data_IF_254305170149
#
_entry.id   IF_254305170149
#
_cell.length_a   1.000
_cell.length_b   1.000
_cell.length_c   1.000
_cell.angle_alpha   90.00
_cell.angle_beta   90.00
_cell.angle_gamma   90.00
#
_symmetry.space_group_name_H-M   'P 1'
#
loop_
_entity.id
_entity.type
_entity.pdbx_description
1 polymer ?
#
# COMPACT_ATOMS: atom_id res chain seq x y z
N UNK A 1 -16.01 2.56 10.90
CA UNK A 1 -15.15 1.40 10.67
C UNK A 1 -14.74 0.64 10.11
N UNK A 2 -13.71 -0.55 9.99
CA UNK A 2 -13.23 -1.16 8.31
C UNK A 2 -13.31 -2.43 8.87
N UNK A 3 -13.79 -3.00 7.64
CA UNK A 3 -14.19 -4.60 7.17
C UNK A 3 -13.11 -4.93 6.14
N UNK A 4 -12.53 -6.32 6.89
CA UNK A 4 -11.74 -7.40 6.28
C UNK A 4 -12.58 -7.92 5.34
N UNK A 5 -11.84 -7.77 3.69
CA UNK A 5 -12.29 -8.15 2.54
C UNK A 5 -11.66 -8.69 1.36
N UNK A 6 -12.24 -9.95 0.76
CA UNK A 6 -10.96 -10.28 -0.45
C UNK A 6 -11.46 -9.85 -1.72
N UNK A 7 -10.27 -9.17 -2.39
CA UNK A 7 -10.43 -8.43 -3.51
C UNK A 7 -9.92 -9.80 -4.38
N UNK A 8 -10.99 -9.76 -5.56
CA UNK A 8 -11.06 -10.31 -6.54
C UNK A 8 -11.23 -9.74 -7.86
N UNK A 9 -10.12 -10.12 -8.86
CA UNK A 9 -10.28 -9.55 -10.10
C UNK A 9 -11.27 -10.24 -11.30
N UNK A 10 -12.03 -8.95 -11.67
CA UNK A 10 -13.22 -9.69 -12.65
C UNK A 10 -12.81 -9.67 -13.83
N UNK A 11 -12.90 -10.86 -14.98
CA UNK A 11 -12.59 -10.72 -16.12
C UNK A 11 -13.59 -9.58 -17.34
N UNK A 12 -14.62 -8.81 -16.74
CA UNK A 12 -15.20 -8.06 -17.45
C UNK A 12 -13.93 -6.47 -17.32
N UNK A 13 -14.23 -5.45 -18.18
CA UNK A 13 -13.60 -4.52 -18.71
C UNK A 13 -14.27 -3.23 -18.29
N UNK A 14 -15.42 -3.34 -18.35
CA UNK A 14 -16.35 -2.42 -17.77
C UNK A 14 -16.53 -1.32 -16.98
N UNK A 15 -15.24 -1.34 -16.22
CA UNK A 15 -15.30 0.01 -15.45
C UNK A 15 -16.14 -0.47 -13.85
N UNK A 16 -16.61 -1.63 -13.86
CA UNK A 16 -17.54 -2.04 -12.49
C UNK A 16 -16.42 -2.28 -11.35
N UNK A 17 -17.40 -1.86 -10.18
CA UNK A 17 -16.91 -2.75 -8.96
C UNK A 17 -18.46 -3.11 -8.32
N UNK A 18 -18.13 -4.54 -7.74
CA UNK A 18 -19.27 -5.60 -7.52
C UNK A 18 -18.93 -5.27 -5.58
N UNK A 19 -19.53 -5.21 -5.27
CA UNK A 19 -19.29 -5.25 -4.04
C UNK A 19 -20.54 -6.70 -3.56
N UNK A 20 -19.96 -6.86 -2.46
CA UNK A 20 -21.27 -7.77 -1.68
C UNK A 20 -22.32 -7.33 -0.89
N UNK A 21 -23.67 -7.76 -1.03
CA UNK A 21 -24.18 -7.03 -0.11
C UNK A 21 -24.10 -6.75 1.47
N UNK A 22 -23.63 -7.58 1.93
CA UNK A 22 -22.90 -7.67 3.43
C UNK A 22 -22.10 -6.40 3.75
N UNK A 23 -21.54 -5.90 2.48
CA UNK A 23 -20.49 -4.56 2.61
C UNK A 23 -21.44 -3.54 2.85
N UNK A 24 -22.18 -3.73 1.71
CA UNK A 24 -22.74 -2.34 1.15
C UNK A 24 -23.79 -2.17 2.27
N UNK A 25 -24.19 -2.85 3.02
CA UNK A 25 -25.23 -2.57 4.13
C UNK A 25 -24.71 -1.93 5.34
N UNK A 26 -23.34 -2.65 5.65
CA UNK A 26 -22.73 -2.24 6.66
C UNK A 26 -21.93 -0.95 6.78
N UNK A 27 -21.81 -0.54 5.33
CA UNK A 27 -21.48 0.83 5.12
C UNK A 27 -22.81 1.92 4.54
N UNK A 28 -24.12 1.47 4.65
CA UNK A 28 -24.82 1.99 4.10
C UNK A 28 -24.56 2.59 2.86
N UNK A 29 -24.37 1.50 2.10
CA UNK A 29 -23.92 2.23 0.72
C UNK A 29 -25.41 2.38 -0.41
N UNK A 30 -25.28 3.79 -1.13
CA UNK A 30 -26.31 4.44 -1.77
C UNK A 30 -26.14 4.28 -2.75
N UNK A 31 -27.27 3.64 -4.23
CA UNK A 31 -26.91 3.27 -5.32
C UNK A 31 -26.57 4.54 -6.32
N UNK A 32 -25.41 4.97 -6.71
CA UNK A 32 -24.97 6.30 -6.79
C UNK A 32 -24.31 5.95 -8.83
N UNK A 33 -24.39 7.20 -9.49
CA UNK A 33 -24.17 6.83 -10.60
C UNK A 33 -22.53 6.45 -10.64
N UNK A 34 -21.58 7.12 -9.97
CA UNK A 34 -19.81 6.47 -9.86
C UNK A 34 -19.72 6.65 -8.31
N UNK A 35 -18.90 5.89 -7.79
CA UNK A 35 -18.18 5.67 -6.42
C UNK A 35 -16.83 6.14 -7.16
N UNK A 36 -15.85 6.41 -6.45
CA UNK A 36 -14.42 6.61 -5.95
C UNK A 36 -13.74 5.14 -5.42
N UNK A 37 -12.74 4.86 -6.49
CA UNK A 37 -11.91 3.43 -5.81
C UNK A 37 -10.58 3.79 -5.20
N UNK A 38 -10.27 3.81 -4.44
CA UNK A 38 -8.80 4.28 -3.86
C UNK A 38 -7.93 2.98 -3.43
N UNK A 39 -6.63 2.66 -3.86
CA UNK A 39 -5.44 2.31 -3.49
C UNK A 39 -4.15 2.61 -3.18
N UNK A 40 -3.79 3.06 -2.13
CA UNK A 40 -2.69 3.95 -2.39
C UNK A 40 -3.06 5.04 -2.70
N UNK A 41 -1.99 6.06 -3.47
CA UNK A 41 -2.77 6.95 -3.98
C UNK A 41 -3.33 6.71 -5.82
N UNK A 42 -3.90 5.94 -5.80
CA UNK A 42 -4.25 5.82 -6.74
C UNK A 42 -5.69 6.20 -6.53
N UNK A 43 -6.32 6.39 -7.36
CA UNK A 43 -7.58 6.76 -7.78
C UNK A 43 -8.70 6.63 -8.75
N UNK A 44 -9.16 5.76 -8.97
CA UNK A 44 -10.54 5.69 -9.89
C UNK A 44 -11.50 5.79 -10.21
N UNK A 45 -12.31 5.98 -10.96
CA UNK A 45 -13.99 6.25 -10.93
C UNK A 45 -14.64 4.75 -11.61
N UNK A 46 -15.16 3.94 -10.50
CA UNK A 46 -15.84 2.97 -11.10
C UNK A 46 -17.67 2.72 -10.82
N UNK A 47 -17.92 2.03 -11.61
CA UNK A 47 -19.53 2.28 -11.82
C UNK A 47 -20.30 1.02 -10.54
N UNK A 48 -20.50 1.36 -9.77
CA UNK A 48 -20.82 0.37 -8.07
C UNK A 48 -21.84 -0.44 -8.44
N UNK A 49 -22.02 -1.59 -8.75
CA UNK A 49 -22.93 -2.58 -8.48
C UNK A 49 -22.92 -3.73 -7.37
N UNK A 50 -24.45 -3.70 -6.11
CA UNK A 50 -24.61 -4.76 -5.24
C UNK A 50 -24.72 -6.04 -5.55
N UNK A 51 -23.95 -6.56 -5.47
CA UNK A 51 -24.46 -8.41 -6.09
C UNK A 51 -25.25 -8.95 -4.47
N UNK A 52 -26.48 -9.49 -4.61
CA UNK A 52 -26.75 -10.44 -3.39
C UNK A 52 -26.36 -11.66 -4.01
N UNK A 53 -26.07 -12.41 -4.60
CA UNK A 53 -24.89 -13.32 -5.31
C UNK A 53 -23.71 -13.57 -4.87
N UNK A 54 -23.34 -14.67 -4.24
CA UNK A 54 -21.70 -14.96 -4.07
C UNK A 54 -21.00 -14.80 -2.63
N UNK A 55 -19.55 -14.68 -2.83
CA UNK A 55 -19.17 -14.74 -1.44
C UNK A 55 -18.89 -13.44 -0.17
N UNK A 56 -19.44 -13.65 0.50
CA UNK A 56 -19.29 -12.95 1.61
C UNK A 56 -17.88 -12.05 1.77
N UNK A 57 -18.26 -10.79 2.03
CA UNK A 57 -17.05 -9.71 2.27
C UNK A 57 -15.96 -10.38 1.01
N UNK A 58 -16.87 -9.78 0.54
CA UNK A 58 -15.93 -9.86 -1.29
C UNK A 58 -16.02 -8.75 -2.28
N UNK A 59 -15.15 -8.09 -2.34
CA UNK A 59 -14.94 -7.15 -3.29
C UNK A 59 -14.25 -7.50 -5.04
N UNK A 60 -15.24 -7.69 -6.17
CA UNK A 60 -15.03 -7.72 -7.28
C UNK A 60 -14.97 -6.73 -8.14
N UNK A 61 -13.19 -6.09 -8.72
CA UNK A 61 -13.00 -5.30 -9.47
C UNK A 61 -12.92 -5.55 -10.88
N UNK A 62 -13.33 -5.02 -12.26
CA UNK A 62 -13.23 -4.86 -13.46
C UNK A 62 -11.27 -4.99 -13.51
N UNK A 63 -10.85 -5.76 -14.87
CA UNK A 63 -9.96 -5.94 -15.08
C UNK A 63 -8.62 -4.82 -15.45
N UNK A 64 -9.78 -3.78 -16.00
CA UNK A 64 -9.31 -2.49 -16.27
C UNK A 64 -9.12 -1.78 -14.95
N UNK A 65 -9.75 -1.82 -14.11
CA UNK A 65 -9.52 -1.05 -13.05
C UNK A 65 -8.60 -1.58 -11.99
N UNK A 66 -8.26 -2.79 -11.85
CA UNK A 66 -7.48 -3.63 -11.50
C UNK A 66 -6.42 -2.93 -11.68
N UNK A 67 -5.63 -3.37 -12.94
CA UNK A 67 -4.73 -2.77 -13.53
C UNK A 67 -4.38 -1.06 -13.22
N UNK A 68 -5.30 -0.23 -13.54
CA UNK A 68 -5.41 0.94 -13.39
C UNK A 68 -4.78 1.43 -11.96
N UNK A 69 -5.55 0.59 -10.74
CA UNK A 69 -5.18 0.76 -9.52
C UNK A 69 -3.64 -0.26 -8.93
N UNK A 70 -3.24 -0.74 -9.77
CA UNK A 70 -2.35 -1.51 -9.64
C UNK A 70 -2.27 -2.88 -8.25
N UNK A 71 -3.67 -2.96 -8.32
CA UNK A 71 -3.88 -4.27 -6.87
C UNK A 71 -3.20 -5.23 -7.60
N UNK A 72 -2.37 -5.88 -6.45
CA UNK A 72 -1.75 -7.41 -6.28
C UNK A 72 -3.02 -8.40 -6.68
N UNK A 73 -3.09 -9.53 -7.04
CA UNK A 73 -3.54 -10.86 -7.71
C UNK A 73 -3.84 -11.36 -5.62
N UNK A 74 -4.94 -11.67 -5.91
CA UNK A 74 -5.75 -11.97 -4.16
C UNK A 74 -5.03 -11.09 -2.93
N UNK A 75 -5.40 -10.45 -2.82
CA UNK A 75 -5.71 -9.27 -2.47
C UNK A 75 -6.36 -9.77 -0.80
N UNK A 76 -6.39 -9.96 -0.14
CA UNK A 76 -7.06 -9.75 1.23
C UNK A 76 -6.62 -8.56 1.72
N UNK A 77 -7.54 -7.46 2.25
CA UNK A 77 -7.10 -6.29 2.61
C UNK A 77 -8.52 -5.31 3.63
N UNK A 78 -8.05 -4.71 4.25
CA UNK A 78 -9.97 -3.91 5.12
C UNK A 78 -10.27 -2.80 3.71
N UNK A 79 -11.44 -2.91 3.84
CA UNK A 79 -12.13 -1.99 3.47
C UNK A 79 -12.42 -0.61 4.49
N UNK A 80 -12.69 0.50 3.78
CA UNK A 80 -13.20 1.61 4.34
C UNK A 80 -13.69 2.80 3.65
N UNK A 81 -15.24 2.65 4.08
CA UNK A 81 -15.62 4.00 2.79
C UNK A 81 -15.90 5.19 3.27
N UNK A 82 -15.82 6.59 2.91
CA UNK A 82 -15.24 8.27 3.55
C UNK A 82 -15.82 8.44 2.03
N UNK A 83 -16.78 9.57 2.44
CA UNK A 83 -17.29 10.57 1.20
C UNK A 83 -17.19 9.91 -0.02
N UNK A 84 -18.05 9.02 -0.51
CA UNK A 84 -18.06 8.11 -1.51
C UNK A 84 -17.05 8.06 -2.49
N UNK A 85 -16.01 7.21 -1.12
CA UNK A 85 -15.17 6.84 -1.66
C UNK A 85 -14.30 5.31 -0.89
N UNK A 86 -14.06 4.43 -1.94
CA UNK A 86 -14.00 3.11 -1.26
C UNK A 86 -12.38 2.98 -1.40
N UNK A 87 -12.21 2.88 -0.07
CA UNK A 87 -10.85 2.55 0.23
C UNK A 87 -10.06 1.40 0.10
N UNK A 88 -9.48 0.44 -0.56
CA UNK A 88 -8.69 -0.53 -0.09
C UNK A 88 -7.34 -0.32 0.27
N UNK A 89 -7.50 -0.77 1.43
CA UNK A 89 -5.68 -0.80 2.37
C UNK A 89 -6.20 -0.31 4.07
N UNK A 90 -5.27 -0.29 4.09
CA UNK A 90 -4.01 0.89 4.09
C UNK A 90 -2.78 0.54 2.99
N UNK A 91 -2.70 1.29 1.85
CA UNK A 91 -0.89 0.73 1.54
C UNK A 91 -0.06 1.32 2.43
N UNK A 92 0.92 0.32 2.71
CA UNK A 92 1.90 0.54 3.79
C UNK A 92 3.48 0.30 2.63
N UNK A 93 4.18 1.15 2.45
CA UNK A 93 5.19 1.79 1.78
C UNK A 93 6.25 1.14 2.92
N UNK A 94 7.46 0.39 2.77
CA UNK A 94 8.52 0.45 3.45
C UNK A 94 10.01 0.89 2.87
N UNK A 95 9.81 2.30 3.38
CA UNK A 95 11.17 2.99 2.59
C UNK A 95 12.47 1.87 3.26
N UNK A 96 13.48 1.64 1.82
CA UNK A 96 14.60 0.91 3.00
C UNK A 96 15.76 1.23 1.95
N UNK A 97 16.90 0.95 1.93
CA UNK A 97 18.15 1.56 1.36
C UNK A 97 18.28 0.25 0.46
N UNK A 98 18.99 0.74 -0.84
CA UNK A 98 19.43 -0.39 -2.08
C UNK A 98 19.86 -2.05 -1.61
N UNK A 99 20.91 -2.01 -0.95
CA UNK A 99 21.05 -3.08 -0.11
C UNK A 99 20.08 -4.32 0.40
N UNK A 100 19.56 -3.47 1.11
CA UNK A 100 18.13 -4.48 1.73
C UNK A 100 17.32 -4.61 0.91
N UNK A 101 16.73 -3.81 -0.22
CA UNK A 101 16.08 -4.02 -1.04
C UNK A 101 16.71 -5.07 -2.27
N UNK A 102 17.81 -5.09 -2.52
CA UNK A 102 18.36 -6.33 -3.18
C UNK A 102 18.76 -7.53 -2.80
N UNK A 103 18.73 -7.78 -1.37
CA UNK A 103 18.74 -8.68 -0.84
C UNK A 103 17.19 -9.72 -0.96
N UNK A 104 16.27 -8.92 -0.59
CA UNK A 104 14.96 -8.89 -1.11
C UNK A 104 14.57 -9.52 -2.22
N UNK A 105 15.06 -9.04 -3.34
CA UNK A 105 14.81 -9.30 -4.86
C UNK A 105 15.56 -11.04 -5.42
N UNK A 106 16.74 -11.00 -4.27
CA UNK A 106 17.37 -12.24 -4.30
C UNK A 106 16.84 -13.09 -3.33
N UNK A 107 15.50 -13.41 -3.36
CA UNK A 107 14.90 -14.41 -2.36
C UNK A 107 15.58 -14.44 -0.94
N UNK A 108 16.33 -13.50 -0.47
CA UNK A 108 16.90 -13.79 0.53
C UNK A 108 16.48 -12.35 1.95
N UNK A 109 15.28 -12.41 2.23
CA UNK A 109 14.63 -11.13 2.48
C UNK A 109 15.51 -11.14 4.25
N UNK A 110 15.91 -10.15 4.64
CA UNK A 110 16.52 -10.05 5.80
C UNK A 110 15.54 -10.46 7.04
N UNK A 111 16.16 -10.24 8.22
CA UNK A 111 15.11 -10.90 9.54
C UNK A 111 13.68 -10.25 9.62
N UNK A 112 14.65 -8.64 10.01
CA UNK A 112 13.13 -7.53 9.80
C UNK A 112 12.30 -7.73 8.69
N UNK A 113 12.45 -7.95 8.00
CA UNK A 113 11.63 -7.72 6.72
C UNK A 113 10.15 -8.99 7.27
N UNK A 114 10.95 -10.46 7.14
CA UNK A 114 9.94 -11.60 8.03
C UNK A 114 9.05 -11.12 9.12
N UNK A 115 9.83 -10.37 9.84
CA UNK A 115 9.11 -9.87 11.27
C UNK A 115 8.14 -9.13 10.36
N UNK A 116 7.94 -8.38 9.72
CA UNK A 116 7.24 -7.15 9.39
C UNK A 116 6.00 -8.18 8.15
N UNK A 117 6.21 -9.29 7.77
CA UNK A 117 5.39 -9.92 6.68
C UNK A 117 4.85 -10.94 7.89
N UNK A 118 5.11 -11.16 8.91
CA UNK A 118 4.25 -11.74 9.81
C UNK A 118 3.40 -10.90 10.66
N UNK A 119 3.63 -9.81 10.75
CA UNK A 119 2.85 -8.63 11.75
C UNK A 119 1.87 -8.30 10.80
N UNK A 120 2.08 -8.56 9.49
CA UNK A 120 1.06 -8.10 8.05
C UNK A 120 -0.37 -9.11 8.34
N UNK A 121 0.26 -10.55 8.63
CA UNK A 121 -0.56 -11.73 8.68
C UNK A 121 -2.21 -10.88 9.68
N UNK A 122 -1.73 -10.44 10.59
CA UNK A 122 -3.23 -10.10 11.70
C UNK A 122 -3.55 -9.00 10.94
N UNK A 123 -2.60 -7.79 10.52
CA UNK A 123 -3.26 -6.57 10.37
C UNK A 123 -4.07 -6.26 9.01
N UNK A 124 -3.63 -7.15 7.99
CA UNK A 124 -4.43 -7.51 6.80
C UNK A 124 -4.43 -5.94 5.50
N UNK A 125 -2.82 -5.63 5.63
CA UNK A 125 -2.86 -4.35 5.09
C UNK A 125 -1.92 -4.99 3.79
N UNK A 126 -1.92 -3.48 2.79
CA UNK A 126 -0.70 -4.02 1.70
C UNK A 126 0.30 -3.47 1.98
N UNK A 127 1.20 -4.40 1.80
CA UNK A 127 2.81 -3.94 2.11
C UNK A 127 3.94 -4.30 0.81
N UNK A 128 4.60 -3.32 0.65
CA UNK A 128 5.44 -3.40 -0.15
C UNK A 128 7.06 -2.39 0.15
N UNK A 129 8.12 -3.14 -0.58
CA UNK A 129 9.21 -2.24 0.04
C UNK A 129 9.55 -1.90 -1.36
N UNK A 130 10.42 -0.41 -1.18
CA UNK A 130 10.93 0.39 -1.90
C UNK A 130 12.49 1.13 -2.00
N UNK A 131 12.93 1.48 -2.36
CA UNK A 131 13.97 2.45 -2.47
C UNK A 131 14.13 4.08 -3.14
N UNK A 132 15.07 4.67 -2.83
CA UNK A 132 15.38 6.06 -3.78
C UNK A 132 14.95 5.82 -5.22
N UNK A 133 15.14 4.39 -5.70
CA UNK A 133 15.23 4.43 -7.02
C UNK A 133 13.52 3.87 -7.39
N UNK A 134 13.48 4.10 -9.10
CA UNK A 134 12.52 3.74 -9.61
C UNK A 134 10.85 4.19 -9.01
N UNK A 135 10.74 5.24 -8.57
CA UNK A 135 9.67 6.26 -8.55
C UNK A 135 9.51 7.23 -10.16
N UNK A 136 8.31 6.94 -10.46
CA UNK A 136 7.43 7.95 -11.62
C UNK A 136 6.85 8.62 -10.45
N UNK A 137 7.22 10.19 -10.13
CA UNK A 137 5.87 11.15 -9.59
C UNK A 137 5.11 11.14 -10.08
N UNK A 138 5.41 11.61 -11.51
CA UNK A 138 4.44 12.27 -12.32
C UNK A 138 3.26 11.13 -12.42
N UNK A 139 3.32 10.07 -12.99
CA UNK A 139 2.57 8.77 -13.09
C UNK A 139 1.81 8.44 -11.41
N UNK A 140 2.73 8.88 -10.10
CA UNK A 140 2.35 8.66 -8.99
C UNK A 140 2.50 6.83 -8.50
N UNK A 141 3.04 6.23 -9.14
CA UNK A 141 3.56 5.22 -9.30
C UNK A 141 5.29 4.80 -9.03
N UNK A 142 5.48 3.66 -8.49
CA UNK A 142 6.65 3.37 -7.87
C UNK A 142 7.01 1.66 -8.08
N UNK A 143 8.08 1.71 -8.50
CA UNK A 143 9.23 0.52 -8.56
C UNK A 143 9.23 -0.54 -6.59
N UNK A 144 8.49 -1.45 -6.77
CA UNK A 144 8.06 -2.07 -5.43
C UNK A 144 8.35 -3.65 -5.15
N UNK A 145 8.49 -3.92 -4.25
CA UNK A 145 8.45 -5.83 -4.37
C UNK A 145 7.47 -5.93 -2.47
N UNK A 146 6.85 -6.77 -3.09
CA UNK A 146 5.84 -7.70 -2.27
C UNK A 146 6.17 -9.02 -1.82
N UNK A 147 5.94 -9.84 -1.33
CA UNK A 147 6.00 -11.22 -0.74
C UNK A 147 4.06 -12.03 -1.51
N UNK A 148 4.68 -12.21 -2.71
CA UNK A 148 3.30 -12.96 -2.89
C UNK A 148 2.78 -14.07 -1.88
N UNK A 149 1.56 -14.38 -1.62
CA UNK A 149 1.52 -15.92 -0.69
C UNK A 149 0.98 -16.58 -2.07
N UNK A 150 0.54 -16.16 -3.24
CA UNK A 150 0.15 -17.54 -4.15
C UNK A 150 1.03 -17.94 -4.68
N UNK A 151 2.14 -17.39 -4.99
CA UNK A 151 4.27 -17.60 -5.53
C UNK A 151 4.95 -18.50 -4.26
N UNK A 152 4.67 -18.02 -3.16
CA UNK A 152 5.66 -18.16 -2.21
C UNK A 152 6.90 -17.31 -2.46
N UNK A 153 6.78 -16.16 -3.13
CA UNK A 153 7.95 -15.49 -3.50
C UNK A 153 7.78 -14.00 -3.66
N UNK A 154 8.76 -13.28 -3.40
CA UNK A 154 8.91 -11.83 -3.35
C UNK A 154 9.06 -11.48 -5.12
N UNK A 155 8.44 -10.77 -5.15
CA UNK A 155 7.46 -10.15 -6.79
C UNK A 155 7.88 -8.44 -6.99
N UNK A 156 9.07 -8.32 -7.91
CA UNK A 156 9.16 -6.53 -8.27
C UNK A 156 7.86 -6.37 -9.17
N UNK A 157 7.17 -5.09 -9.04
CA UNK A 157 5.89 -4.77 -9.42
C UNK A 157 5.72 -3.12 -9.39
N UNK A 158 5.29 -2.55 -10.42
CA UNK A 158 5.23 -1.51 -10.40
C UNK A 158 3.95 -0.77 -9.97
N UNK A 159 3.67 0.11 -8.41
CA UNK A 159 2.77 0.03 -7.49
C UNK A 159 2.44 1.57 -7.64
N UNK A 160 1.24 2.00 -6.77
CA UNK A 160 0.77 3.03 -6.33
C UNK A 160 1.81 3.65 -5.38
N UNK A 161 1.50 4.44 -5.41
CA UNK A 161 2.40 5.46 -4.02
C UNK A 161 1.73 5.23 -2.92
N UNK A 162 1.92 5.18 -1.89
CA UNK A 162 1.58 3.89 -0.63
C UNK A 162 0.69 5.49 -0.22
N UNK A 163 -0.28 4.86 0.96
CA UNK A 163 -0.89 5.63 1.61
C UNK A 163 -0.51 6.05 2.91
N UNK A 164 0.62 5.38 3.45
CA UNK A 164 1.53 5.19 4.15
C UNK A 164 3.14 4.94 4.01
N UNK A 165 3.95 5.75 4.64
CA UNK A 165 5.51 5.34 4.38
C UNK A 165 6.28 5.24 6.18
N UNK A 166 6.44 3.87 5.62
CA UNK A 166 7.50 3.16 7.04
C UNK A 166 8.97 3.58 6.53
N UNK A 167 9.47 4.82 7.13
CA UNK A 167 10.85 5.39 6.91
C UNK A 167 12.13 4.16 8.13
N UNK A 168 12.40 3.28 7.02
CA UNK A 168 13.64 2.85 7.61
C UNK A 168 15.07 2.93 6.96
N UNK A 169 15.31 4.04 6.45
CA UNK A 169 16.00 3.93 4.88
C UNK A 169 17.30 4.78 5.88
N UNK A 170 17.70 3.74 6.36
CA UNK A 170 19.36 4.82 6.61
C UNK A 170 20.38 4.34 5.88
N UNK A 171 21.21 5.77 5.41
CA UNK A 171 22.01 5.94 4.55
C UNK A 171 23.17 6.20 5.18
N UNK A 172 24.71 5.85 5.05
CA UNK A 172 25.72 6.06 5.90
C UNK A 172 27.03 6.62 5.10
N UNK A 173 26.06 6.82 3.58
CA UNK A 173 27.19 7.90 2.83
C UNK A 173 26.93 9.01 2.77
N UNK A 174 27.82 9.78 2.27
CA UNK A 174 27.67 11.47 1.72
C UNK A 174 27.12 11.94 0.71
N UNK A 175 26.94 11.28 -0.38
CA UNK A 175 26.30 10.99 -1.48
C UNK A 175 24.95 9.98 -1.56
N UNK A 176 24.47 9.69 -0.56
CA UNK A 176 23.13 8.76 -0.64
C UNK A 176 22.41 9.35 0.62
N UNK A 177 22.76 10.38 1.36
CA UNK A 177 22.00 11.20 2.61
C UNK A 177 21.26 12.23 1.37
N UNK A 178 21.83 12.95 0.57
CA UNK A 178 20.93 14.11 -0.29
C UNK A 178 20.09 13.66 -0.76
N UNK A 179 20.20 12.52 -1.69
CA UNK A 179 19.12 11.34 -2.49
C UNK A 179 17.69 11.06 -1.45
N UNK A 180 18.41 10.49 -0.68
CA UNK A 180 17.08 10.31 0.40
C UNK A 180 16.09 11.89 1.15
N UNK A 181 16.87 12.24 1.37
CA UNK A 181 16.46 13.53 1.87
C UNK A 181 14.87 14.22 1.12
N UNK A 182 16.25 14.45 -0.65
CA UNK A 182 15.44 14.78 -1.61
C UNK A 182 13.74 13.80 -1.93
N UNK A 183 14.02 12.72 -1.82
CA UNK A 183 12.90 11.57 -1.56
C UNK A 183 11.94 12.14 -0.62
N UNK A 184 12.22 12.19 0.32
CA UNK A 184 10.99 12.16 1.48
C UNK A 184 10.69 13.13 1.57
N UNK A 185 11.43 14.68 1.02
CA UNK A 185 10.40 15.87 0.72
C UNK A 185 9.48 15.81 -0.36
N UNK A 186 9.98 14.95 -1.76
CA UNK A 186 9.01 14.70 -2.35
C UNK A 186 7.42 13.74 -2.32
N UNK A 187 8.05 12.69 -0.92
CA UNK A 187 7.46 11.72 -0.55
C UNK A 187 5.67 13.00 0.74
N UNK A 188 6.86 13.75 1.00
CA UNK A 188 5.57 14.73 2.29
C UNK A 188 4.77 16.10 1.36
N UNK A 189 5.59 16.59 0.33
CA UNK A 189 5.28 17.48 -0.53
C UNK A 189 3.79 17.66 -1.59
N UNK A 190 3.08 16.44 -1.29
CA UNK A 190 1.72 16.00 -1.54
C UNK A 190 0.78 16.55 -0.38
N UNK A 191 1.18 16.02 0.96
CA UNK A 191 0.63 16.36 2.21
C UNK A 191 -0.44 14.60 2.23
N UNK A 192 -0.46 14.01 1.12
CA UNK A 192 -1.37 12.85 0.85
C UNK A 192 -0.87 11.45 2.02
N UNK A 193 0.78 11.31 2.22
CA UNK A 193 1.44 10.43 2.65
C UNK A 193 1.42 10.46 3.83
N UNK A 194 0.83 9.17 4.83
CA UNK A 194 1.22 9.68 6.03
C UNK A 194 2.87 8.92 6.64
N UNK A 195 3.78 9.52 7.34
CA UNK A 195 4.57 8.93 8.07
C UNK A 195 5.11 8.20 9.24
N UNK A 196 5.55 6.71 9.32
CA UNK A 196 6.00 6.23 10.39
C UNK A 196 7.28 6.54 10.52
N UNK A 197 7.76 6.88 11.78
CA UNK A 197 9.29 6.81 12.12
C UNK A 197 9.99 7.73 11.28
N UNK A 198 9.46 9.28 11.26
CA UNK A 198 9.97 10.27 10.46
C UNK A 198 11.28 10.62 10.81
N UNK A 199 11.88 10.52 11.78
CA UNK A 199 12.99 11.04 12.50
C UNK A 199 14.36 10.15 12.41
N UNK A 200 15.26 10.42 11.04
CA UNK A 200 16.67 9.92 11.14
C UNK A 200 17.30 10.18 12.09
N UNK A 201 17.50 9.03 12.67
CA UNK A 201 18.57 8.74 13.98
C UNK A 201 18.03 9.44 15.40
N UNK A 202 18.03 8.65 16.27
CA UNK A 202 17.92 9.17 17.62
C UNK A 202 18.90 8.84 17.88
N UNK A 203 20.07 10.31 17.78
CA UNK A 203 21.43 10.29 18.14
C UNK A 203 21.38 9.80 19.50
N UNK A 204 22.32 9.17 19.83
CA UNK A 204 22.73 8.27 21.10
C UNK A 204 23.20 9.35 22.51
N UNK A 205 23.92 10.13 21.77
CA UNK A 205 24.39 11.29 22.92
C UNK A 205 23.36 11.97 23.31
N UNK A 206 22.62 12.62 21.74
CA UNK A 206 21.25 13.80 22.62
C UNK A 206 20.65 13.41 23.01
N UNK A 207 19.79 11.30 22.87
CA UNK A 207 19.16 10.88 24.43
C UNK A 207 19.36 10.71 25.18
N UNK A 208 20.78 10.49 25.66
CA UNK A 208 21.43 10.16 26.32
C UNK A 208 21.16 11.66 27.32
N UNK A 209 21.96 12.53 26.46
CA UNK A 209 21.57 13.89 27.37
C UNK A 209 20.25 14.08 27.46
N UNK A 210 19.05 13.77 27.34
CA UNK A 210 17.94 14.24 27.67
C UNK A 210 17.37 13.20 28.88
N UNK A 211 18.20 11.93 28.80
CA UNK A 211 17.54 11.14 29.56
C UNK A 211 18.51 10.89 30.89
N UNK A 212 19.41 11.67 30.94
CA UNK A 212 20.53 12.00 32.31
C UNK A 212 19.30 12.09 33.11
N UNK A 213 19.90 11.87 34.74
CA UNK A 213 18.87 12.62 35.42
C UNK A 213 19.45 13.45 36.20
#
# INVERSE_FOLDING_TARGET
MATLVNIIKDNNTDDVCIISKSIADAFSLVPKSRYKLKFGQSIVYAKLNISEKGKKNSIRISSNLFSKLGIPENLRTNVMIKDDMIMLGPVLGIFTNPIYFRKILQQRPPQSCRHMMNANLNSHIFIYFFTTKGANWAGNIIEGCYYSLDFGRWIKKQLPLPDVVFDRCVYNSSRQVPLAENYREHLLSGGLIKRINSKDNLDKYYLYEKLKK
#
